data_IF_510478903706
#
_entry.id   IF_510478903706
#
_cell.length_a   1.000
_cell.length_b   1.000
_cell.length_c   1.000
_cell.angle_alpha   90.00
_cell.angle_beta   90.00
_cell.angle_gamma   90.00
#
_symmetry.space_group_name_H-M   'P 1'
#
loop_
_entity.id
_entity.type
_entity.pdbx_description
1 polymer ?
#
# COMPACT_ATOMS: atom_id res chain seq x y z
N UNK A 1 -8.81 10.48 -19.38
CA UNK A 1 -9.90 9.99 -17.79
C UNK A 1 -9.12 8.95 -17.97
N UNK A 2 -8.06 8.60 -16.18
CA UNK A 2 -8.27 7.05 -16.30
C UNK A 2 -9.42 6.28 -15.78
N UNK A 3 -9.34 5.09 -16.24
CA UNK A 3 -10.95 4.53 -15.45
C UNK A 3 -10.09 3.01 -14.97
N UNK A 4 -11.21 3.93 -13.46
CA UNK A 4 -10.81 2.78 -12.61
C UNK A 4 -11.10 1.45 -12.75
N UNK A 5 -10.17 0.95 -11.66
CA UNK A 5 -10.40 -0.62 -11.45
C UNK A 5 -11.07 -1.44 -11.15
N UNK A 6 -11.59 -2.23 -11.14
CA UNK A 6 -12.78 -3.23 -10.30
C UNK A 6 -11.73 -4.55 -10.72
N UNK A 7 -11.46 -5.21 -9.37
CA UNK A 7 -10.89 -6.44 -9.53
C UNK A 7 -11.13 -7.35 -8.06
N UNK A 8 -10.99 -8.90 -7.98
CA UNK A 8 -11.35 -9.29 -6.75
C UNK A 8 -9.71 -9.37 -6.15
N UNK A 9 -8.72 -9.48 -7.08
CA UNK A 9 -6.71 -9.30 -6.81
C UNK A 9 -6.38 -8.65 -7.98
N UNK A 10 -5.20 -7.32 -6.92
CA UNK A 10 -5.25 -6.47 -7.14
C UNK A 10 -3.46 -6.78 -6.95
N UNK A 11 -2.46 -7.41 -7.60
CA UNK A 11 -0.80 -6.88 -7.60
C UNK A 11 -0.39 -5.63 -8.05
N UNK A 12 0.68 -5.29 -7.66
CA UNK A 12 1.21 -3.96 -8.05
C UNK A 12 2.56 -3.97 -7.40
N UNK A 13 3.70 -4.50 -8.44
CA UNK A 13 5.04 -4.43 -7.72
C UNK A 13 5.67 -2.69 -8.65
N UNK A 14 6.49 -2.61 -8.25
CA UNK A 14 7.49 -1.21 -8.33
C UNK A 14 8.96 -1.54 -7.99
N UNK A 15 10.25 -1.74 -9.16
CA UNK A 15 11.54 -2.06 -9.15
C UNK A 15 12.07 -0.49 -9.05
N UNK A 16 13.25 -0.13 -8.31
CA UNK A 16 13.31 1.11 -8.23
C UNK A 16 12.77 2.00 -8.28
N UNK A 17 12.50 3.60 -8.85
CA UNK A 17 11.96 4.66 -8.32
C UNK A 17 10.21 5.03 -9.06
N UNK A 18 9.99 4.26 -9.68
CA UNK A 18 8.80 4.55 -10.13
C UNK A 18 7.56 4.63 -9.38
N UNK A 19 6.45 5.51 -9.85
CA UNK A 19 5.00 5.97 -9.45
C UNK A 19 3.99 5.15 -9.87
N UNK A 20 3.18 4.26 -8.88
CA UNK A 20 1.70 3.80 -9.44
C UNK A 20 0.69 4.74 -8.76
N UNK A 21 -0.25 5.38 -9.49
CA UNK A 21 -1.97 6.00 -9.37
C UNK A 21 -2.79 5.31 -9.61
N UNK A 22 -3.64 4.91 -8.55
CA UNK A 22 -4.38 3.66 -9.21
C UNK A 22 -5.98 4.07 -8.11
N UNK A 23 -6.80 4.10 -8.87
CA UNK A 23 -8.44 4.58 -8.17
C UNK A 23 -9.33 3.08 -8.66
N UNK A 24 -10.01 3.08 -7.39
CA UNK A 24 -10.86 2.31 -7.94
C UNK A 24 -11.54 0.93 -6.67
N UNK A 25 -11.83 -0.36 -7.12
CA UNK A 25 -12.26 -1.07 -6.04
C UNK A 25 -11.59 -2.29 -6.45
N UNK A 26 -10.46 -3.35 -4.88
CA UNK A 26 -9.74 -4.64 -5.24
C UNK A 26 -10.40 -4.95 -3.46
N UNK A 27 -11.11 -7.01 -3.70
CA UNK A 27 -10.82 -7.06 -3.06
C UNK A 27 -9.94 -7.34 -1.96
N UNK A 28 -8.53 -7.75 -2.24
CA UNK A 28 -7.34 -8.33 -1.85
C UNK A 28 -6.28 -7.44 -2.63
N UNK A 29 -5.45 -6.83 -2.53
CA UNK A 29 -4.53 -5.87 -2.95
C UNK A 29 -2.75 -6.22 -2.25
N UNK A 30 -2.45 -6.97 -2.83
CA UNK A 30 -0.39 -6.91 -3.10
C UNK A 30 0.61 -5.78 -3.65
N UNK A 31 1.32 -5.37 -2.86
CA UNK A 31 1.82 -4.08 -3.02
C UNK A 31 3.27 -4.83 -2.59
N UNK A 32 4.31 -4.82 -3.73
CA UNK A 32 5.50 -4.83 -3.59
C UNK A 32 6.56 -3.79 -3.75
N UNK A 33 7.64 -3.02 -2.99
CA UNK A 33 7.97 -1.81 -3.60
C UNK A 33 9.59 -2.64 -3.51
N UNK A 34 10.34 -2.73 -4.39
CA UNK A 34 12.01 -2.90 -3.91
C UNK A 34 12.02 -1.45 -4.70
N UNK A 35 13.03 -0.74 -4.06
CA UNK A 35 13.62 0.66 -3.93
C UNK A 35 12.76 1.52 -3.10
N UNK A 36 12.67 2.54 -3.62
CA UNK A 36 12.50 4.19 -3.36
C UNK A 36 11.11 4.61 -4.44
N UNK A 37 10.61 2.93 -5.02
CA UNK A 37 8.85 3.82 -5.72
C UNK A 37 8.20 4.31 -4.30
N UNK A 38 6.64 4.75 -4.84
CA UNK A 38 5.52 5.16 -4.64
C UNK A 38 4.28 5.06 -4.95
N UNK A 39 3.67 3.80 -4.28
CA UNK A 39 2.54 3.90 -4.69
C UNK A 39 1.84 4.41 -3.66
N UNK A 40 0.64 5.18 -4.72
CA UNK A 40 -0.43 6.18 -4.22
C UNK A 40 -2.29 5.50 -4.80
N UNK A 41 -2.49 4.76 -3.63
CA UNK A 41 -4.08 3.96 -4.08
C UNK A 41 -5.02 4.48 -2.97
N UNK A 42 -4.94 5.94 -2.49
CA UNK A 42 -5.38 6.30 -1.68
C UNK A 42 -7.46 6.82 -1.80
N UNK A 43 -7.26 6.49 -3.34
CA UNK A 43 -8.41 6.18 -3.90
C UNK A 43 -8.93 5.09 -3.99
N UNK A 44 -8.25 3.86 -4.42
CA UNK A 44 -8.46 2.58 -4.13
C UNK A 44 -9.29 2.04 -3.14
N UNK A 45 -10.22 1.42 -2.99
CA UNK A 45 -10.93 0.82 -1.69
C UNK A 45 -10.60 -0.58 -1.73
N UNK A 46 -9.76 -1.42 -1.30
CA UNK A 46 -9.22 -2.62 -0.81
C UNK A 46 -10.03 -2.90 0.62
N UNK A 47 -10.23 -4.67 0.92
CA UNK A 47 -11.20 -4.90 1.70
C UNK A 47 -9.78 -5.40 2.53
N UNK A 48 -8.75 -6.24 1.70
CA UNK A 48 -7.64 -6.92 2.89
C UNK A 48 -6.50 -6.02 1.88
N UNK A 49 -5.18 -5.94 2.36
CA UNK A 49 -3.88 -5.31 1.46
C UNK A 49 -2.60 -6.16 2.39
N UNK A 50 -1.64 -6.74 1.92
CA UNK A 50 -0.20 -7.23 1.81
C UNK A 50 0.58 -6.01 0.91
N UNK A 51 1.16 -5.57 2.12
CA UNK A 51 2.54 -4.80 1.75
C UNK A 51 3.85 -5.64 2.14
N UNK A 52 4.24 -5.48 1.13
CA UNK A 52 6.04 -5.83 1.29
C UNK A 52 6.59 -4.59 0.32
N UNK A 53 7.87 -3.68 1.60
CA UNK A 53 8.27 -2.39 0.84
C UNK A 53 9.83 -3.39 1.22
N UNK A 54 10.84 -3.14 0.07
CA UNK A 54 12.41 -3.47 0.48
C UNK A 54 12.99 -2.25 0.33
N UNK A 55 13.70 -1.63 1.25
CA UNK A 55 14.42 -0.07 0.74
C UNK A 55 13.47 1.12 1.60
N UNK A 56 13.43 1.98 0.74
CA UNK A 56 12.76 3.48 1.34
C UNK A 56 11.69 3.65 0.62
N UNK A 57 10.80 2.98 0.02
CA UNK A 57 9.71 2.94 -0.46
C UNK A 57 8.50 3.68 0.22
N UNK A 58 7.30 4.04 -0.46
CA UNK A 58 6.15 4.55 0.07
C UNK A 58 5.00 4.41 -0.38
N UNK A 59 4.17 3.56 0.40
CA UNK A 59 2.77 2.93 0.32
C UNK A 59 1.31 4.08 0.76
N UNK A 60 0.69 4.57 -0.21
CA UNK A 60 -0.60 5.34 0.28
C UNK A 60 -1.94 4.28 -0.16
N UNK A 61 -2.65 3.51 1.06
CA UNK A 61 -3.58 2.87 0.49
C UNK A 61 -4.59 2.82 1.62
N UNK A 62 -6.22 2.48 1.12
CA UNK A 62 -7.27 2.71 1.97
C UNK A 62 -8.02 1.06 1.92
N UNK A 63 -7.84 0.76 3.77
CA UNK A 63 -7.95 -0.62 3.17
C UNK A 63 -9.17 -1.47 4.63
N UNK A 64 -10.13 -2.09 3.95
CA UNK A 64 -11.31 -1.91 5.20
C UNK A 64 -10.95 -2.84 6.18
N UNK A 65 -10.79 -4.20 6.14
CA UNK A 65 -10.67 -5.20 7.23
C UNK A 65 -8.97 -5.71 7.49
N UNK A 66 -8.27 -6.16 6.71
CA UNK A 66 -6.98 -6.53 7.31
C UNK A 66 -5.53 -5.86 6.29
N UNK A 67 -4.43 -4.90 6.90
CA UNK A 67 -3.69 -4.81 6.79
C UNK A 67 -2.23 -5.09 7.78
N UNK A 68 -1.67 -5.91 6.57
CA UNK A 68 -0.12 -6.75 6.88
C UNK A 68 0.81 -5.97 5.75
N UNK A 69 1.62 -5.91 6.73
CA UNK A 69 2.81 -4.73 6.56
C UNK A 69 4.11 -5.46 6.63
N UNK A 70 5.08 -5.91 5.64
CA UNK A 70 6.55 -6.31 6.11
C UNK A 70 7.49 -5.44 5.30
N UNK A 71 8.33 -4.66 5.91
CA UNK A 71 9.25 -3.52 6.08
C UNK A 71 10.33 -3.62 5.92
N UNK A 72 11.48 -3.85 4.97
CA UNK A 72 12.77 -3.86 5.37
C UNK A 72 13.22 -2.76 4.19
N UNK A 73 14.13 -2.09 5.30
CA UNK A 73 14.37 -0.75 5.53
C UNK A 73 13.71 0.71 5.92
N UNK A 74 13.74 1.58 5.41
CA UNK A 74 13.44 2.75 5.90
C UNK A 74 12.22 3.44 5.24
N UNK A 75 10.83 2.47 4.78
CA UNK A 75 9.85 2.33 3.89
C UNK A 75 8.75 3.01 4.86
N UNK A 76 7.73 3.58 4.12
CA UNK A 76 6.73 4.14 4.68
C UNK A 76 5.13 3.72 4.27
N UNK A 77 4.17 3.04 5.12
CA UNK A 77 2.95 2.51 4.82
C UNK A 77 2.47 3.81 5.76
N UNK A 78 0.84 4.28 4.51
CA UNK A 78 0.16 5.52 5.04
C UNK A 78 -1.10 5.16 4.60
N UNK A 79 -2.17 4.31 5.76
CA UNK A 79 -3.22 3.94 5.52
C UNK A 79 -4.66 4.62 6.10
N UNK A 80 -5.81 4.46 5.16
CA UNK A 80 -6.97 4.93 5.28
C UNK A 80 -7.78 3.62 6.19
N UNK A 81 -8.89 4.16 6.83
CA UNK A 81 -9.59 2.80 6.94
C UNK A 81 -9.69 2.81 8.74
N UNK A 82 -10.31 1.69 9.12
CA UNK A 82 -10.34 0.66 10.15
C UNK A 82 -9.94 -0.38 9.90
N UNK A 83 -8.72 -1.38 9.04
CA UNK A 83 -8.35 -2.44 9.43
C UNK A 83 -7.62 -2.95 11.00
N UNK A 84 -7.73 -4.04 10.99
CA UNK A 84 -6.76 -4.51 12.00
C UNK A 84 -5.31 -4.61 11.15
N UNK A 85 -4.51 -4.83 11.41
CA UNK A 85 -3.23 -4.43 11.41
C UNK A 85 -1.93 -5.21 11.84
N UNK A 86 -1.28 -5.92 11.14
CA UNK A 86 -0.34 -6.97 11.20
C UNK A 86 0.93 -6.18 10.86
N UNK A 87 2.02 -5.54 11.51
CA UNK A 87 3.48 -5.27 10.50
C UNK A 87 4.21 -5.62 11.28
N UNK A 88 5.10 -6.60 10.64
CA UNK A 88 6.81 -7.02 10.49
C UNK A 88 7.91 -5.33 9.84
N UNK A 89 8.56 -4.73 10.95
CA UNK A 89 9.37 -3.99 10.45
C UNK A 89 11.00 -4.31 11.17
N UNK A 90 12.04 -4.42 10.23
CA UNK A 90 12.99 -4.56 10.16
C UNK A 90 13.93 -3.49 9.91
N UNK A 91 14.42 -2.18 10.67
CA UNK A 91 14.98 -1.18 10.07
C UNK A 91 14.20 0.34 10.85
N UNK A 92 14.28 1.22 9.88
CA UNK A 92 13.71 2.49 10.17
C UNK A 92 12.28 3.11 9.87
N UNK A 93 11.17 1.98 9.42
CA UNK A 93 9.99 2.41 8.76
C UNK A 93 9.07 2.69 9.65
N UNK A 94 8.12 2.64 9.01
CA UNK A 94 6.92 3.01 9.66
C UNK A 94 5.97 2.74 9.08
N UNK A 95 4.65 2.44 9.88
CA UNK A 95 3.14 2.38 9.07
C UNK A 95 2.11 3.22 10.35
N UNK A 96 1.60 4.07 9.86
CA UNK A 96 0.93 5.52 10.41
C UNK A 96 -0.21 5.70 9.50
N UNK A 97 -1.36 5.90 10.07
CA UNK A 97 -2.86 6.42 10.05
C UNK A 97 -2.86 7.77 10.04
N UNK A 98 -3.47 7.86 8.50
CA UNK A 98 -3.80 9.45 7.91
C UNK A 98 -5.17 9.78 7.99
N UNK A 99 -5.71 11.00 8.33
CA UNK A 99 -7.06 11.32 7.93
C UNK A 99 -7.15 11.77 6.96
N UNK A 100 -8.74 11.17 6.32
CA UNK A 100 -9.18 11.46 5.18
C UNK A 100 -9.95 12.72 5.01
N UNK A 101 -9.60 13.51 4.32
CA UNK A 101 -10.39 15.19 4.15
C UNK A 101 -11.86 14.84 4.08
#
# INVERSE_FOLDING_TARGET
MLTEVFSSDLEATINGSGNIIINGTAKDLEIKINGSGDFRGVALSAFTSDIEINGSGKARVNVKDNLNADLKGSGSVYYLGSPKIKTNISGSGEVKKIKGN
#
